data_IF_816988810782
#
_entry.id   IF_816988810782
#
_cell.length_a   1.000
_cell.length_b   1.000
_cell.length_c   1.000
_cell.angle_alpha   90.00
_cell.angle_beta   90.00
_cell.angle_gamma   90.00
#
_symmetry.space_group_name_H-M   'P 1'
#
loop_
_entity.id
_entity.type
_entity.pdbx_description
1 polymer ?
#
# COMPACT_ATOMS: atom_id res chain seq x y z
N UNK A 1 -6.11 -25.86 -20.44
CA UNK A 1 -5.52 -24.72 -19.40
C UNK A 1 -6.25 -24.19 -18.42
N UNK A 2 -6.68 -24.72 -17.44
CA UNK A 2 -7.54 -23.94 -16.16
C UNK A 2 -6.74 -23.09 -15.84
N UNK A 3 -7.41 -21.81 -16.01
CA UNK A 3 -7.84 -20.52 -15.69
C UNK A 3 -7.87 -21.11 -13.99
N UNK A 4 -6.86 -20.74 -13.12
CA UNK A 4 -7.37 -20.26 -11.75
C UNK A 4 -8.20 -19.57 -11.39
N UNK A 5 -9.30 -19.63 -11.04
CA UNK A 5 -10.39 -18.80 -10.42
C UNK A 5 -9.68 -18.74 -9.46
N UNK A 6 -9.57 -17.22 -9.74
CA UNK A 6 -9.38 -16.10 -8.55
C UNK A 6 -10.36 -16.00 -7.35
N UNK A 7 -10.48 -16.66 -6.23
CA UNK A 7 -11.36 -16.65 -5.13
C UNK A 7 -10.88 -15.64 -4.95
N UNK A 8 -11.65 -14.22 -5.09
CA UNK A 8 -11.71 -12.88 -4.88
C UNK A 8 -11.36 -13.12 -3.14
N UNK A 9 -9.89 -12.80 -2.23
CA UNK A 9 -9.11 -12.52 -1.25
C UNK A 9 -10.27 -12.01 -0.30
N UNK A 10 -10.40 -12.74 0.39
CA UNK A 10 -11.69 -12.06 1.57
C UNK A 10 -11.54 -10.71 1.81
N UNK A 11 -12.59 -9.96 1.36
CA UNK A 11 -12.19 -8.57 1.59
C UNK A 11 -11.54 -7.98 2.46
N UNK A 12 -10.52 -7.31 2.47
CA UNK A 12 -9.57 -6.51 3.56
C UNK A 12 -10.60 -6.03 4.74
N UNK A 13 -11.02 -6.46 5.57
CA UNK A 13 -11.72 -6.07 6.63
C UNK A 13 -12.06 -4.41 6.91
N UNK A 14 -13.58 -3.85 6.17
CA UNK A 14 -14.08 -3.06 6.39
C UNK A 14 -15.44 -2.76 4.96
N UNK A 15 -16.13 -1.58 5.73
CA UNK A 15 -17.21 -1.41 5.15
C UNK A 15 -17.18 -0.49 3.56
N UNK A 16 -16.38 0.01 3.81
CA UNK A 16 -15.83 1.09 2.60
C UNK A 16 -14.58 0.40 1.60
N UNK A 17 -14.83 0.44 -0.38
CA UNK A 17 -13.83 0.41 -0.85
C UNK A 17 -12.90 1.32 -1.29
N UNK A 18 -11.83 1.35 -1.46
CA UNK A 18 -10.96 2.19 -2.33
C UNK A 18 -11.07 2.39 -3.65
N UNK A 19 -11.31 3.79 -3.68
CA UNK A 19 -11.52 4.53 -5.63
C UNK A 19 -10.90 5.97 -5.28
N UNK A 20 -10.45 5.64 -6.72
CA UNK A 20 -9.58 7.04 -7.24
C UNK A 20 -10.50 7.80 -7.59
N UNK A 21 -10.68 9.27 -7.56
CA UNK A 21 -11.12 10.53 -8.36
C UNK A 21 -10.40 11.33 -9.52
N UNK A 22 -9.02 10.52 -9.30
CA UNK A 22 -8.05 11.36 -10.11
C UNK A 22 -7.07 11.40 -9.35
N UNK A 23 -5.99 12.43 -10.15
CA UNK A 23 -4.34 13.06 -9.57
C UNK A 23 -4.76 13.44 -8.73
N UNK A 24 -3.65 13.11 -7.47
CA UNK A 24 -3.00 13.75 -6.25
C UNK A 24 -2.33 14.81 -6.10
N UNK A 25 -2.13 14.64 -4.82
CA UNK A 25 -0.76 15.88 -4.54
C UNK A 25 0.54 14.80 -4.64
N UNK A 26 1.47 15.36 -5.05
CA UNK A 26 2.88 14.36 -5.13
C UNK A 26 2.95 13.93 -4.08
N UNK A 27 3.65 12.35 -3.83
CA UNK A 27 4.69 12.28 -2.34
C UNK A 27 5.70 12.20 -2.79
N UNK A 28 6.55 12.59 -1.30
CA UNK A 28 7.63 12.58 -0.84
C UNK A 28 8.45 11.49 -0.47
N UNK A 29 9.34 11.02 -0.50
CA UNK A 29 9.93 9.79 0.52
C UNK A 29 11.31 10.27 0.25
N UNK A 30 12.06 10.86 1.34
CA UNK A 30 13.53 10.97 1.02
C UNK A 30 14.16 12.44 0.09
N UNK A 31 14.84 12.29 -1.16
CA UNK A 31 14.91 13.09 -2.50
C UNK A 31 13.93 12.66 -3.27
N UNK A 32 13.53 11.73 -2.98
CA UNK A 32 12.24 11.05 -4.71
C UNK A 32 11.19 12.09 -4.43
N UNK A 33 10.48 12.57 -5.99
CA UNK A 33 9.05 12.89 -5.93
C UNK A 33 8.33 12.19 -6.73
N UNK A 34 7.36 11.50 -6.43
CA UNK A 34 6.35 10.74 -7.44
C UNK A 34 4.91 11.02 -7.75
N UNK A 35 4.03 10.83 -8.69
CA UNK A 35 3.14 11.20 -8.65
C UNK A 35 2.09 10.65 -8.39
N UNK A 36 0.86 10.77 -7.63
CA UNK A 36 -0.10 9.87 -6.99
C UNK A 36 -1.55 10.16 -7.64
N UNK A 37 -2.05 9.02 -7.27
CA UNK A 37 -3.59 9.17 -7.15
C UNK A 37 -4.57 9.69 -5.91
N UNK A 38 -5.45 10.48 -5.71
CA UNK A 38 -5.97 10.37 -4.45
C UNK A 38 -7.03 9.55 -4.20
N UNK A 39 -6.71 9.17 -3.15
CA UNK A 39 -7.81 8.25 -2.82
C UNK A 39 -9.32 8.70 -2.17
N UNK A 40 -10.31 7.74 -1.84
CA UNK A 40 -11.65 8.22 -1.65
C UNK A 40 -12.10 6.46 -1.13
N UNK A 41 -12.40 6.76 0.55
CA UNK A 41 -13.19 5.51 0.57
C UNK A 41 -14.93 5.18 0.18
N UNK A 42 -15.34 4.50 -0.21
CA UNK A 42 -16.53 4.94 -1.14
C UNK A 42 -17.62 3.61 -0.49
N UNK A 43 -18.78 3.45 0.00
CA UNK A 43 -19.70 2.28 0.04
C UNK A 43 -19.90 1.71 -1.15
N UNK A 44 -19.60 0.40 -1.13
CA UNK A 44 -20.70 -0.49 -2.58
C UNK A 44 -21.77 -0.44 -2.45
N UNK A 45 -22.44 -0.45 -1.39
CA UNK A 45 -24.43 0.54 -1.67
C UNK A 45 -24.25 1.79 -2.47
N UNK A 46 -25.16 1.86 -3.19
CA UNK A 46 -25.84 3.22 -3.58
C UNK A 46 -27.14 3.53 -3.37
N UNK A 47 -27.65 4.34 -3.34
CA UNK A 47 -28.66 4.82 -3.39
C UNK A 47 -29.66 4.78 -4.58
N UNK A 48 -31.51 5.51 -4.58
CA UNK A 48 -32.00 5.04 -5.32
C UNK A 48 -31.84 6.31 -6.91
N UNK A 49 -30.28 7.05 -6.78
CA UNK A 49 -29.67 7.67 -7.98
C UNK A 49 -28.06 7.37 -8.49
N UNK A 50 -28.02 5.83 -7.92
CA UNK A 50 -26.46 5.12 -8.36
C UNK A 50 -25.72 5.83 -7.64
N UNK A 51 -26.02 6.57 -6.36
CA UNK A 51 -24.63 7.30 -6.10
C UNK A 51 -24.36 6.38 -4.74
N UNK A 52 -23.21 6.40 -3.99
CA UNK A 52 -22.85 5.38 -3.20
C UNK A 52 -23.43 6.25 -1.96
N UNK A 53 -24.03 5.30 -1.37
CA UNK A 53 -24.53 5.89 0.72
C UNK A 53 -23.81 6.42 0.93
N UNK A 54 -22.38 5.80 1.40
CA UNK A 54 -21.15 6.42 2.28
C UNK A 54 -20.34 6.69 1.42
N UNK A 55 -19.01 8.19 1.76
CA UNK A 55 -18.18 8.41 1.01
C UNK A 55 -17.18 9.04 2.56
N UNK A 56 -16.07 8.55 2.23
CA UNK A 56 -14.89 8.89 3.46
C UNK A 56 -13.89 9.64 3.02
N UNK A 57 -13.10 11.01 3.31
CA UNK A 57 -11.78 11.01 2.58
C UNK A 57 -10.72 10.90 3.72
N UNK A 58 -10.01 9.96 3.35
CA UNK A 58 -8.76 10.15 4.21
C UNK A 58 -8.23 11.27 5.00
N UNK A 59 -7.60 11.09 6.04
CA UNK A 59 -7.21 12.19 6.93
C UNK A 59 -5.53 11.83 7.11
N UNK A 60 -4.33 11.95 6.05
CA UNK A 60 -3.27 11.23 6.12
C UNK A 60 -2.31 12.27 7.60
N UNK A 61 -1.60 11.01 8.29
CA UNK A 61 -0.68 11.34 9.23
C UNK A 61 0.53 10.80 8.76
N UNK A 62 1.25 11.18 8.10
CA UNK A 62 2.97 10.59 8.39
C UNK A 62 4.04 11.22 9.52
N UNK A 63 4.39 9.69 9.85
CA UNK A 63 5.89 9.51 10.47
C UNK A 63 7.18 9.15 10.31
N UNK A 64 8.21 9.29 9.78
CA UNK A 64 9.43 8.99 9.81
C UNK A 64 10.09 8.72 11.06
N UNK A 65 10.75 7.40 11.24
CA UNK A 65 11.07 6.82 12.10
C UNK A 65 12.67 5.96 11.70
N UNK A 66 13.14 6.87 12.34
CA UNK A 66 14.85 6.14 12.45
C UNK A 66 15.06 4.44 12.10
N UNK A 67 16.54 3.78 11.04
CA UNK A 67 16.21 2.57 10.89
C UNK A 67 18.10 1.96 10.49
N UNK A 68 18.55 1.09 11.23
CA UNK A 68 17.51 0.25 12.33
C UNK A 68 17.17 0.79 13.35
N UNK A 69 15.92 0.42 13.36
CA UNK A 69 14.69 1.14 14.51
C UNK A 69 13.76 0.31 14.58
N UNK A 70 12.34 0.08 16.16
CA UNK A 70 11.40 -0.21 15.47
C UNK A 70 10.60 1.17 15.45
N UNK A 71 9.25 1.24 14.95
CA UNK A 71 8.17 1.91 14.18
C UNK A 71 6.97 1.43 14.50
N UNK A 72 6.25 2.40 14.62
CA UNK A 72 4.58 1.95 14.80
C UNK A 72 4.07 2.36 13.46
N UNK A 73 2.86 1.30 13.46
CA UNK A 73 1.86 1.75 12.04
C UNK A 73 0.64 1.11 12.20
N UNK A 74 -0.08 1.65 11.84
CA UNK A 74 -1.99 0.73 12.17
C UNK A 74 -1.84 0.53 12.99
N UNK A 75 -1.44 1.72 14.55
CA UNK A 75 -1.79 1.22 16.34
C UNK A 75 -0.56 -0.07 16.67
N UNK A 76 0.08 -0.18 15.76
CA UNK A 76 1.26 -1.79 16.43
C UNK A 76 2.40 -1.27 16.46
N UNK A 77 2.87 -1.58 17.41
CA UNK A 77 4.81 -1.31 17.29
C UNK A 77 5.83 -2.64 17.03
N UNK A 78 6.23 -1.99 15.53
CA UNK A 78 7.20 -3.72 14.72
C UNK A 78 8.68 -2.99 15.92
N UNK A 79 9.23 -4.26 15.51
CA UNK A 79 10.62 -4.44 15.62
C UNK A 79 11.44 -3.95 14.63
N UNK A 80 10.89 -4.25 12.83
CA UNK A 80 11.52 -4.08 12.20
C UNK A 80 10.78 -4.71 11.19
N UNK A 81 11.36 -4.87 9.90
CA UNK A 81 10.54 -4.09 8.76
C UNK A 81 10.25 -5.86 8.71
N UNK A 82 11.13 -6.97 9.00
CA UNK A 82 10.81 -8.63 8.42
C UNK A 82 9.40 -8.65 9.58
N UNK A 83 8.88 -8.09 10.41
CA UNK A 83 7.50 -8.05 10.97
C UNK A 83 6.44 -7.95 10.43
N UNK A 84 6.48 -6.76 9.28
CA UNK A 84 5.30 -6.94 8.33
C UNK A 84 5.57 -7.67 7.06
N UNK A 85 6.26 -9.07 7.12
CA UNK A 85 6.12 -9.71 6.00
C UNK A 85 6.90 -11.31 6.92
N UNK A 86 6.06 -11.46 8.34
CA UNK A 86 6.68 -12.26 8.98
C UNK A 86 5.98 -13.74 8.70
N UNK A 87 5.05 -13.87 7.85
CA UNK A 87 4.93 -15.17 6.98
C UNK A 87 4.19 -14.82 5.44
N UNK A 88 4.66 -15.86 4.63
CA UNK A 88 4.35 -15.63 2.84
C UNK A 88 3.06 -15.79 2.99
N UNK A 89 2.36 -15.60 2.51
CA UNK A 89 0.78 -16.17 1.79
C UNK A 89 0.91 -16.25 0.73
N UNK A 90 -0.31 -15.82 -0.21
CA UNK A 90 0.53 -16.05 -2.15
C UNK A 90 0.74 -14.82 -2.68
N UNK A 91 1.24 -14.58 -4.28
CA UNK A 91 1.46 -13.53 -4.71
C UNK A 91 2.03 -12.52 -3.64
N UNK A 92 2.17 -11.15 -3.54
CA UNK A 92 2.60 -9.88 -2.98
C UNK A 92 2.35 -9.60 -1.72
N UNK A 93 1.25 -11.09 -1.57
CA UNK A 93 0.35 -11.14 0.09
C UNK A 93 1.32 -11.58 1.48
N UNK A 94 1.13 -11.38 2.40
CA UNK A 94 1.70 -11.79 3.49
C UNK A 94 1.16 -11.37 4.79
N UNK A 95 1.02 -12.02 6.01
CA UNK A 95 0.97 -11.76 7.22
C UNK A 95 2.07 -10.74 8.38
N UNK A 96 1.19 -9.87 8.82
CA UNK A 96 2.41 -9.15 10.04
C UNK A 96 2.57 -10.52 11.11
N UNK A 97 3.65 -9.93 12.00
CA UNK A 97 3.59 -10.64 13.25
C UNK A 97 2.29 -10.71 14.36
N UNK A 98 1.56 -9.56 14.09
CA UNK A 98 0.07 -9.95 14.43
C UNK A 98 -0.72 -10.46 13.80
N UNK A 99 -0.90 -11.65 12.57
CA UNK A 99 -1.39 -12.15 12.16
C UNK A 99 -2.04 -11.20 10.94
N UNK A 100 -2.15 -9.54 10.44
CA UNK A 100 -2.78 -9.34 9.63
C UNK A 100 -2.43 -8.95 8.37
N UNK A 101 -3.03 -9.19 7.52
CA UNK A 101 -2.69 -9.17 5.94
C UNK A 101 -2.12 -8.23 5.59
N UNK A 102 -1.04 -8.14 4.85
CA UNK A 102 0.25 -7.21 4.49
C UNK A 102 0.05 -7.66 2.64
N UNK A 103 0.05 -6.46 1.96
CA UNK A 103 0.15 -6.39 0.77
C UNK A 103 1.91 -5.71 0.39
N UNK A 104 2.30 -6.55 0.15
CA UNK A 104 3.76 -6.24 0.00
C UNK A 104 4.28 -5.95 -1.70
N UNK A 105 4.46 -4.44 -2.46
CA UNK A 105 4.66 -4.04 -3.38
C UNK A 105 6.21 -3.60 -3.27
N UNK A 106 7.20 -4.17 -4.54
CA UNK A 106 8.25 -4.11 -4.82
C UNK A 106 8.92 -3.59 -6.01
N UNK A 107 9.55 -2.17 -6.23
CA UNK A 107 10.04 -1.62 -7.17
C UNK A 107 11.73 -1.75 -7.09
N UNK A 108 12.17 -2.25 -8.02
CA UNK A 108 13.87 -2.14 -8.55
C UNK A 108 14.12 -0.47 -8.27
N UNK A 109 15.93 -0.32 -7.94
CA UNK A 109 15.48 0.92 -8.63
C UNK A 109 16.10 1.10 -9.54
N UNK A 110 15.93 2.89 -10.32
CA UNK A 110 16.15 2.68 -12.00
C UNK A 110 17.49 2.50 -12.23
N UNK A 111 17.42 1.76 -13.22
CA UNK A 111 19.00 0.92 -14.07
C UNK A 111 19.06 1.99 -15.20
N UNK A 112 20.26 2.95 -15.73
CA UNK A 112 20.65 3.12 -16.75
C UNK A 112 20.29 1.95 -18.21
N UNK A 113 21.33 0.99 -17.92
CA UNK A 113 21.01 0.23 -19.10
C UNK A 113 21.36 -1.69 -18.08
N UNK A 114 21.08 -2.53 -18.90
CA UNK A 114 20.48 -3.81 -18.59
C UNK A 114 21.82 -4.44 -18.21
N UNK A 115 23.27 -4.23 -18.08
CA UNK A 115 23.91 -4.37 -17.32
C UNK A 115 23.86 -3.72 -15.85
N UNK A 116 23.20 -2.72 -15.44
CA UNK A 116 22.97 -2.36 -13.60
C UNK A 116 21.78 -2.76 -13.71
N UNK A 117 21.14 -3.45 -14.48
CA UNK A 117 19.78 -3.52 -13.98
C UNK A 117 20.30 -5.45 -13.68
N UNK A 118 21.17 -6.21 -13.73
CA UNK A 118 21.62 -7.61 -13.69
C UNK A 118 22.20 -7.41 -12.66
N UNK A 119 23.21 -5.78 -11.66
CA UNK A 119 23.70 -6.04 -10.40
C UNK A 119 22.83 -4.83 -9.25
N UNK A 120 21.98 -4.38 -9.74
CA UNK A 120 20.73 -3.95 -8.55
C UNK A 120 20.19 -4.92 -8.14
N UNK A 121 20.33 -4.55 -6.82
CA UNK A 121 19.75 -5.48 -5.80
C UNK A 121 18.96 -4.13 -4.93
N UNK A 122 19.43 -2.93 -4.63
CA UNK A 122 17.79 -2.31 -3.72
C UNK A 122 16.60 -2.23 -4.61
N UNK A 123 16.34 -1.88 -3.24
CA UNK A 123 13.99 -1.93 -4.05
C UNK A 123 13.69 -0.74 -3.35
N UNK A 124 12.81 -0.19 -3.79
CA UNK A 124 11.95 0.74 -3.06
C UNK A 124 10.72 -0.30 -2.41
N UNK A 125 10.41 -0.26 -1.42
CA UNK A 125 9.58 -1.05 -0.45
C UNK A 125 8.13 -1.12 -0.27
N UNK A 126 7.04 -1.08 -0.21
CA UNK A 126 5.53 -0.51 -0.03
C UNK A 126 4.91 -1.72 0.89
N UNK A 127 4.67 -1.37 1.68
CA UNK A 127 3.69 -2.27 2.97
C UNK A 127 2.47 -1.83 3.15
N UNK A 128 1.56 -2.41 2.65
CA UNK A 128 -0.01 -2.06 3.01
C UNK A 128 -0.60 -2.93 3.99
N UNK A 129 -1.01 -2.19 5.22
CA UNK A 129 -1.63 -2.67 5.80
C UNK A 129 -3.38 -1.90 5.96
N UNK A 130 -4.47 -2.89 5.93
CA UNK A 130 -5.63 -1.99 5.62
C UNK A 130 -6.43 -3.09 6.93
N UNK A 131 -6.88 -1.71 7.68
CA UNK A 131 -7.59 -2.21 9.02
C UNK A 131 -8.84 -1.21 8.77
N UNK A 132 -10.21 -2.22 9.01
CA UNK A 132 -11.12 -1.34 8.46
C UNK A 132 -11.12 -0.30 7.33
N UNK A 133 -11.59 0.37 7.14
CA UNK A 133 -11.65 2.21 6.34
C UNK A 133 -10.86 2.66 6.15
N UNK A 134 -9.74 2.19 6.91
CA UNK A 134 -8.38 3.35 6.54
C UNK A 134 -6.79 2.06 6.45
N UNK A 135 -6.38 2.56 5.41
CA UNK A 135 -5.16 2.06 4.72
C UNK A 135 -3.36 3.15 4.94
N UNK A 136 -2.64 2.16 6.01
CA UNK A 136 -1.39 2.62 6.43
C UNK A 136 -0.49 1.96 5.48
N UNK A 137 0.29 2.83 4.77
CA UNK A 137 1.45 2.52 3.83
C UNK A 137 2.79 2.87 4.54
N UNK A 138 3.61 1.38 4.98
CA UNK A 138 5.17 1.91 5.20
C UNK A 138 5.90 2.08 4.05
N UNK A 139 6.77 2.64 4.33
CA UNK A 139 7.51 3.22 2.86
C UNK A 139 9.27 2.53 3.55
N UNK A 140 9.96 1.79 2.16
CA UNK A 140 11.38 1.98 3.03
C UNK A 140 11.89 1.77 1.66
N UNK A 141 13.33 2.16 1.56
CA UNK A 141 14.11 2.56 0.36
C UNK A 141 15.84 1.48 0.81
N UNK A 142 15.72 0.15 -0.02
CA UNK A 142 16.68 -0.45 0.88
C UNK A 142 18.35 0.19 0.74
N UNK A 143 19.26 0.67 2.07
CA UNK A 143 20.27 1.41 2.62
C UNK A 143 19.61 2.66 3.14
N UNK A 144 18.61 2.66 3.28
CA UNK A 144 18.05 4.25 3.78
C UNK A 144 18.04 3.88 5.57
N UNK A 145 18.29 5.09 5.79
CA UNK A 145 18.38 4.83 7.42
C UNK A 145 16.90 5.55 8.09
N UNK A 146 15.89 5.45 7.55
CA UNK A 146 15.06 6.15 7.78
C UNK A 146 13.35 4.73 7.03
N UNK A 147 12.83 4.95 7.68
CA UNK A 147 11.08 4.09 7.27
C UNK A 147 10.42 5.01 7.80
N UNK A 148 9.56 5.35 6.69
CA UNK A 148 8.28 6.24 6.43
C UNK A 148 7.10 5.62 6.64
N UNK A 149 6.30 5.82 7.61
CA UNK A 149 4.74 5.21 7.97
C UNK A 149 4.02 6.55 7.20
N UNK A 150 2.88 6.11 6.83
CA UNK A 150 1.98 7.28 6.33
C UNK A 150 0.52 6.39 6.79
N UNK A 151 -0.13 7.37 8.36
CA UNK A 151 -1.27 6.58 8.52
C UNK A 151 -2.94 6.91 7.55
N UNK A 152 -3.93 6.11 7.15
CA UNK A 152 -4.82 6.76 6.09
C UNK A 152 -4.70 7.49 5.31
N UNK A 153 -3.78 7.06 4.51
CA UNK A 153 -3.01 7.58 3.03
C UNK A 153 -4.45 8.36 2.18
N UNK A 154 -3.98 9.65 1.99
CA UNK A 154 -4.62 10.04 0.80
C UNK A 154 -4.43 10.19 -0.68
N UNK A 155 -2.79 10.10 -0.52
CA UNK A 155 -2.34 10.21 -1.88
C UNK A 155 -1.31 8.59 -1.62
N UNK A 156 -1.81 8.08 -2.96
CA UNK A 156 -1.02 6.60 -3.44
C UNK A 156 -0.69 6.63 -4.79
N UNK A 157 0.74 6.76 -4.67
CA UNK A 157 1.94 6.59 -5.96
C UNK A 157 1.18 5.70 -7.29
N UNK A 158 1.16 6.59 -8.33
CA UNK A 158 0.74 5.99 -9.58
C UNK A 158 1.03 4.52 -9.66
N UNK A 159 1.95 3.80 -9.78
CA UNK A 159 2.66 2.75 -9.84
C UNK A 159 2.03 1.23 -8.80
N UNK A 160 1.91 1.80 -7.25
CA UNK A 160 0.71 1.11 -6.32
C UNK A 160 -0.31 1.19 -6.84
N UNK A 161 -1.23 2.38 -6.64
CA UNK A 161 -2.20 2.13 -7.38
C UNK A 161 -2.79 1.06 -8.27
N UNK A 162 -2.14 1.53 -9.79
CA UNK A 162 -2.09 0.40 -10.95
C UNK A 162 -2.07 -1.00 -10.46
N UNK A 163 -0.98 -1.40 -9.13
CA UNK A 163 -0.76 -2.81 -8.94
C UNK A 163 -1.77 -2.78 -7.60
N UNK A 164 -2.85 -1.85 -7.18
CA UNK A 164 -4.07 -2.40 -6.48
C UNK A 164 -4.85 -2.28 -7.46
N UNK A 165 -5.44 -1.75 -8.51
CA UNK A 165 -6.24 -2.23 -9.89
C UNK A 165 -6.21 -3.74 -10.08
N UNK A 166 -4.90 -3.94 -10.35
CA UNK A 166 -4.01 -4.89 -10.78
C UNK A 166 -4.41 -6.65 -9.70
N UNK A 167 -4.21 -6.21 -8.90
CA UNK A 167 -4.28 -7.22 -7.56
C UNK A 167 -5.97 -7.34 -7.37
N UNK A 168 -7.10 -6.75 -7.40
CA UNK A 168 -7.80 -6.04 -6.89
C UNK A 168 -8.52 -5.58 -5.26
N UNK A 169 -7.48 -5.15 -5.40
CA UNK A 169 -7.18 -4.24 -3.85
C UNK A 169 -7.97 -3.26 -3.50
N UNK A 170 -8.30 -2.55 -4.72
CA UNK A 170 -9.05 -1.34 -5.30
C UNK A 170 -10.39 -1.77 -5.33
N UNK A 171 -11.42 -1.13 -5.23
CA UNK A 171 -12.87 -1.45 -5.57
C UNK A 171 -13.03 -1.43 -7.38
N UNK A 172 -13.84 -2.06 -7.95
CA UNK A 172 -13.79 -1.83 -8.87
C UNK A 172 -14.52 -0.87 -9.55
N UNK A 173 -14.42 -0.18 -10.38
CA UNK A 173 -15.09 0.94 -11.29
C UNK A 173 -15.95 1.15 -11.04
#
# INVERSE_FOLDING_TARGET
>A
MFRPRFKKPPAAEGKLELRSPGGGKKVRFGGSMRGAERLLWVSPEQDAEGRPIETREPHERARTYAYPGGFEAAGRRYKSLTELTATKLDGDYFLDSYGRRVLCIIERFPCFDSFDAMYEHRFYRWYFLREGDSLTRVYYEDEDDEVCVTEDVENLEYNCWRDFCRLGYAGAK
#
